data_IF_808974318386
#
_entry.id   IF_808974318386
#
_cell.length_a   1.000
_cell.length_b   1.000
_cell.length_c   1.000
_cell.angle_alpha   90.00
_cell.angle_beta   90.00
_cell.angle_gamma   90.00
#
_symmetry.space_group_name_H-M   'P 1'
#
loop_
_entity.id
_entity.type
_entity.pdbx_description
1 polymer ?
#
# COMPACT_ATOMS: atom_id res chain seq x y z
N UNK A 1 -11.61 11.95 -17.71
CA UNK A 1 -11.98 11.21 -16.60
C UNK A 1 -12.66 10.29 -16.80
N UNK A 2 -11.86 9.06 -15.12
CA UNK A 2 -12.01 7.78 -15.65
C UNK A 2 -13.44 7.73 -14.78
N UNK A 3 -14.69 6.64 -15.10
CA UNK A 3 -15.84 6.14 -14.93
C UNK A 3 -15.56 5.35 -13.73
N UNK A 4 -15.68 5.81 -12.39
CA UNK A 4 -15.24 5.04 -10.71
C UNK A 4 -16.76 4.37 -10.67
N UNK A 5 -17.91 4.26 -11.57
CA UNK A 5 -18.94 3.64 -10.98
C UNK A 5 -18.68 2.25 -10.38
N UNK A 6 -17.92 1.88 -11.25
CA UNK A 6 -17.75 0.04 -10.92
C UNK A 6 -17.26 0.06 -9.41
N UNK A 7 -17.02 1.27 -8.38
CA UNK A 7 -16.03 1.00 -7.41
C UNK A 7 -17.52 0.66 -6.46
N UNK A 8 -18.49 1.01 -6.59
CA UNK A 8 -19.73 0.55 -5.96
C UNK A 8 -20.13 -0.90 -5.93
N UNK A 9 -19.17 -1.90 -7.13
CA UNK A 9 -19.63 -3.32 -6.73
C UNK A 9 -18.68 -4.03 -6.44
N UNK A 10 -17.36 -3.42 -5.65
CA UNK A 10 -16.61 -4.18 -5.27
C UNK A 10 -16.52 -3.22 -3.72
N UNK A 11 -15.82 -4.41 -2.46
CA UNK A 11 -14.87 -3.80 -1.49
C UNK A 11 -13.87 -3.19 -2.01
N UNK A 12 -13.69 -1.89 -1.11
CA UNK A 12 -12.81 -1.05 -1.63
C UNK A 12 -11.38 -1.10 -0.19
N UNK A 13 -10.51 -1.35 -0.76
CA UNK A 13 -9.50 -1.64 0.29
C UNK A 13 -8.28 -0.54 -0.12
N UNK A 14 -7.91 0.14 0.37
CA UNK A 14 -6.38 0.94 0.61
C UNK A 14 -5.27 0.82 1.36
N UNK A 15 -4.58 0.58 0.51
CA UNK A 15 -2.97 0.26 0.82
C UNK A 15 -2.10 1.44 1.40
N UNK A 16 -1.66 1.78 2.75
CA UNK A 16 -1.27 3.01 2.80
C UNK A 16 0.53 2.63 3.19
N UNK A 17 1.20 3.22 2.86
CA UNK A 17 2.70 3.23 3.45
C UNK A 17 3.27 4.90 3.60
N UNK A 18 3.79 5.20 4.46
CA UNK A 18 4.61 5.87 5.12
C UNK A 18 4.98 6.78 3.58
N UNK A 19 5.21 8.19 3.59
CA UNK A 19 5.24 8.93 1.84
C UNK A 19 6.98 8.69 1.94
N UNK A 20 8.62 8.99 2.75
CA UNK A 20 9.48 8.34 3.22
C UNK A 20 9.97 7.42 2.50
N UNK A 21 9.22 5.96 2.75
CA UNK A 21 9.29 4.81 2.22
C UNK A 21 9.01 4.50 0.28
N UNK A 22 7.82 5.23 0.41
CA UNK A 22 7.35 5.52 -1.04
C UNK A 22 8.54 6.14 -2.04
N UNK A 23 8.85 7.27 -1.43
CA UNK A 23 9.83 8.41 -2.15
C UNK A 23 11.19 7.35 -2.40
N UNK A 24 11.71 6.96 -1.16
CA UNK A 24 12.29 6.22 -1.42
C UNK A 24 12.65 4.63 -2.06
N UNK A 25 11.85 4.05 -1.80
CA UNK A 25 11.63 3.32 -3.20
C UNK A 25 11.75 3.29 -4.80
N UNK A 26 10.32 4.50 -4.90
CA UNK A 26 10.47 4.50 -6.27
C UNK A 26 11.55 5.60 -6.66
N UNK A 27 12.50 6.10 -5.93
CA UNK A 27 13.56 6.59 -6.54
C UNK A 27 15.19 5.79 -6.56
N UNK A 28 14.85 4.63 -6.45
CA UNK A 28 15.54 3.59 -6.96
C UNK A 28 15.37 3.17 -7.88
N UNK A 29 14.34 3.31 -8.58
CA UNK A 29 13.55 2.75 -9.98
C UNK A 29 13.41 4.17 -10.84
N UNK A 30 13.16 5.31 -10.54
CA UNK A 30 12.46 6.51 -11.49
C UNK A 30 13.91 7.64 -11.14
N UNK A 31 13.97 7.91 -11.64
CA UNK A 31 14.43 9.48 -11.84
C UNK A 31 13.53 10.64 -10.97
N UNK A 32 14.28 11.83 -10.96
CA UNK A 32 13.10 12.70 -10.86
C UNK A 32 11.55 12.88 -10.17
N UNK A 33 11.58 11.72 -9.07
CA UNK A 33 10.31 11.36 -8.81
C UNK A 33 9.40 12.80 -7.96
N UNK A 34 8.07 13.12 -8.73
CA UNK A 34 7.30 14.25 -8.41
C UNK A 34 6.20 13.43 -6.86
N UNK A 35 5.66 14.46 -6.22
CA UNK A 35 4.39 13.95 -5.84
C UNK A 35 3.23 13.78 -6.47
N UNK A 36 2.83 13.92 -7.64
CA UNK A 36 1.59 13.25 -8.31
C UNK A 36 2.22 11.79 -8.85
N UNK A 37 3.26 11.42 -9.26
CA UNK A 37 3.81 9.77 -9.20
C UNK A 37 3.79 8.84 -8.45
N UNK A 38 3.90 9.66 -6.71
CA UNK A 38 3.61 8.83 -5.23
C UNK A 38 2.24 8.68 -5.34
N UNK A 39 1.14 9.54 -5.79
CA UNK A 39 -0.33 9.15 -5.89
C UNK A 39 -0.61 9.70 -4.64
N UNK A 40 -0.61 10.03 -3.58
CA UNK A 40 -1.05 9.95 -2.16
C UNK A 40 -2.63 11.03 -2.35
N UNK A 41 -2.25 12.58 -3.31
CA UNK A 41 -3.53 12.80 -3.17
C UNK A 41 -4.68 12.35 -3.86
N UNK A 42 -4.49 11.16 -5.20
CA UNK A 42 -4.83 10.68 -5.57
C UNK A 42 -6.13 9.41 -5.16
N UNK A 43 -4.83 9.17 -3.69
CA UNK A 43 -5.60 7.87 -3.20
C UNK A 43 -6.50 8.60 -2.48
N UNK A 44 -6.16 9.77 -1.91
CA UNK A 44 -7.20 10.48 -0.66
C UNK A 44 -8.68 10.66 -1.27
N UNK A 45 -8.19 10.97 -2.38
CA UNK A 45 -9.38 11.41 -3.70
C UNK A 45 -10.57 10.32 -3.74
N UNK A 46 -9.66 9.03 -3.88
CA UNK A 46 -10.54 7.82 -4.16
C UNK A 46 -11.10 7.11 -3.10
N UNK A 47 -10.47 7.61 -1.93
CA UNK A 47 -11.47 7.05 -0.77
C UNK A 47 -12.53 8.12 -0.06
N UNK A 48 -12.33 9.32 -0.20
CA UNK A 48 -13.24 10.24 0.19
C UNK A 48 -14.34 9.91 -1.08
N UNK A 49 -14.52 10.06 -2.43
CA UNK A 49 -15.20 9.39 -3.27
C UNK A 49 -15.99 7.93 -2.81
N UNK A 50 -15.14 7.01 -2.34
CA UNK A 50 -15.61 5.24 -1.76
C UNK A 50 -16.39 6.27 -1.00
N UNK A 51 -16.46 7.17 -0.05
CA UNK A 51 -17.06 7.07 1.38
C UNK A 51 -18.42 7.86 1.13
N UNK A 52 -18.60 8.90 -0.14
CA UNK A 52 -19.57 10.02 -0.43
C UNK A 52 -20.56 8.67 -1.36
N UNK A 53 -20.03 7.50 -2.04
CA UNK A 53 -20.89 6.87 -2.53
C UNK A 53 -22.04 5.99 -1.72
N UNK A 54 -21.44 6.09 -0.23
CA UNK A 54 -22.22 5.36 1.15
C UNK A 54 -21.33 4.09 1.40
N UNK A 55 -19.78 3.47 1.11
CA UNK A 55 -19.60 2.51 0.86
C UNK A 55 -18.56 2.99 2.44
N UNK A 56 -17.73 1.98 3.00
CA UNK A 56 -16.72 1.93 4.29
C UNK A 56 -15.42 1.48 3.49
N UNK A 57 -14.77 2.46 3.29
CA UNK A 57 -13.59 2.02 2.65
C UNK A 57 -12.77 1.40 4.12
N UNK A 58 -11.92 0.31 3.38
CA UNK A 58 -11.19 -0.33 4.05
C UNK A 58 -9.57 0.33 4.46
N UNK A 59 -9.12 0.60 5.43
CA UNK A 59 -7.51 1.44 5.17
C UNK A 59 -6.76 0.44 5.66
N UNK A 60 -5.25 0.05 5.39
CA UNK A 60 -4.69 -0.67 5.96
C UNK A 60 -3.10 -0.66 5.47
N UNK A 61 -2.05 -0.06 6.78
CA UNK A 61 -0.59 0.10 6.70
C UNK A 61 -0.15 -0.85 6.49
N UNK A 62 1.01 -0.70 5.58
CA UNK A 62 2.11 -2.01 4.99
C UNK A 62 3.09 -2.53 6.34
N UNK A 63 3.40 -1.13 7.62
CA UNK A 63 4.23 -1.30 8.13
C UNK A 63 3.53 -1.58 9.24
N UNK A 64 1.90 -2.05 9.20
CA UNK A 64 1.10 -2.73 10.68
C UNK A 64 1.77 -4.26 9.81
N UNK A 65 1.20 -4.61 8.39
CA UNK A 65 0.97 -5.77 7.76
C UNK A 65 2.36 -6.62 8.14
N UNK A 66 3.53 -5.84 7.95
CA UNK A 66 4.96 -5.80 8.36
C UNK A 66 4.91 -6.23 9.81
N UNK A 67 4.92 -5.92 10.61
CA UNK A 67 4.95 -6.02 12.06
C UNK A 67 4.08 -7.17 12.69
N UNK A 68 3.00 -7.28 12.25
CA UNK A 68 2.33 -8.58 12.40
C UNK A 68 1.50 -9.06 11.23
N UNK A 69 2.19 -9.96 10.16
CA UNK A 69 1.40 -9.92 9.47
C UNK A 69 0.20 -11.11 9.78
N UNK A 70 0.09 -11.87 10.60
CA UNK A 70 -1.00 -12.55 10.62
C UNK A 70 -2.19 -12.20 11.69
N UNK A 71 -2.16 -11.18 12.46
CA UNK A 71 -3.39 -10.14 12.80
C UNK A 71 -3.40 -9.31 12.20
N UNK A 72 -3.03 -8.70 10.86
CA UNK A 72 -3.03 -7.60 10.16
C UNK A 72 -4.08 -8.60 8.90
N UNK A 73 -3.26 -9.86 8.08
CA UNK A 73 -4.28 -10.35 7.27
C UNK A 73 -5.62 -10.88 7.98
N UNK A 74 -5.60 -11.33 9.31
CA UNK A 74 -6.93 -12.18 9.78
C UNK A 74 -8.10 -10.86 10.00
N UNK A 75 -7.15 -9.90 10.57
CA UNK A 75 -8.22 -8.73 10.09
C UNK A 75 -9.00 -7.96 9.19
N UNK A 76 -8.33 -7.77 7.96
CA UNK A 76 -8.70 -7.76 6.83
C UNK A 76 -9.46 -8.97 6.16
N UNK A 77 -9.14 -10.31 6.54
CA UNK A 77 -9.99 -11.35 5.78
C UNK A 77 -11.32 -11.01 6.35
N UNK A 78 -11.66 -10.84 7.73
CA UNK A 78 -12.91 -10.61 8.19
C UNK A 78 -13.47 -9.11 8.32
N UNK A 79 -12.69 -8.20 7.67
CA UNK A 79 -13.49 -6.89 7.02
C UNK A 79 -13.94 -7.42 5.51
N UNK A 80 -13.58 -8.15 4.89
CA UNK A 80 -13.81 -8.42 3.54
C UNK A 80 -14.73 -9.62 3.63
N UNK A 81 -14.70 -10.54 4.80
CA UNK A 81 -15.82 -11.61 4.37
C UNK A 81 -15.04 -12.34 3.65
N UNK A 82 -13.59 -12.63 3.75
CA UNK A 82 -12.84 -14.32 3.35
C UNK A 82 -12.45 -14.53 4.58
N UNK A 83 -12.22 -16.14 4.11
CA UNK A 83 -11.41 -16.69 5.15
C UNK A 83 -10.01 -16.70 5.81
N UNK A 84 -9.37 -16.55 6.69
CA UNK A 84 -8.13 -16.08 6.61
C UNK A 84 -7.24 -17.65 6.41
N UNK A 85 -5.73 -18.07 5.48
CA UNK A 85 -5.38 -19.13 5.37
C UNK A 85 -3.96 -18.99 5.52
N UNK A 86 -3.07 -20.19 6.08
CA UNK A 86 -2.27 -19.46 7.05
C UNK A 86 -1.18 -19.38 6.08
N UNK A 87 -1.17 -19.81 4.59
CA UNK A 87 -0.77 -20.04 3.31
C UNK A 87 -0.49 -18.61 2.55
N UNK A 88 -1.28 -17.65 3.18
CA UNK A 88 -0.99 -16.20 2.75
C UNK A 88 0.27 -15.92 3.62
N UNK A 89 0.78 -16.46 4.55
CA UNK A 89 1.99 -16.27 5.24
C UNK A 89 3.43 -16.19 4.50
N UNK A 90 3.45 -17.09 3.56
CA UNK A 90 4.70 -17.47 3.02
C UNK A 90 4.15 -17.97 1.55
N UNK A 91 5.22 -18.04 0.52
CA UNK A 91 5.16 -18.07 -0.36
C UNK A 91 6.65 -18.79 -1.04
N UNK A 92 6.53 -19.92 -2.09
CA UNK A 92 7.96 -20.09 -2.52
C UNK A 92 9.00 -18.88 -3.57
N UNK A 93 10.15 -19.09 -3.44
CA UNK A 93 11.20 -18.11 -4.09
C UNK A 93 10.45 -17.85 -6.12
N UNK A 94 10.66 -16.70 -6.50
CA UNK A 94 10.46 -16.78 -8.04
C UNK A 94 9.19 -16.05 -8.27
N UNK A 95 9.22 -15.90 -9.26
CA UNK A 95 8.23 -15.34 -10.30
C UNK A 95 6.62 -16.06 -10.46
N UNK A 96 5.58 -15.56 -10.49
CA UNK A 96 4.69 -16.63 -11.12
C UNK A 96 4.24 -16.48 -11.93
N UNK A 97 3.75 -17.23 -13.27
CA UNK A 97 3.27 -17.09 -14.16
C UNK A 97 1.82 -16.05 -14.75
N UNK A 98 1.34 -15.67 -13.43
CA UNK A 98 -0.01 -15.03 -13.91
C UNK A 98 0.64 -13.84 -12.99
N UNK A 99 2.29 -13.43 -13.07
CA UNK A 99 2.62 -12.32 -12.83
C UNK A 99 2.64 -11.20 -14.15
N UNK A 100 2.31 -9.85 -14.19
CA UNK A 100 2.16 -9.37 -15.37
C UNK A 100 3.29 -8.92 -15.56
N UNK A 101 3.39 -8.09 -17.00
CA UNK A 101 4.48 -7.55 -17.52
C UNK A 101 5.15 -6.49 -16.81
N UNK A 102 4.84 -6.12 -15.77
CA UNK A 102 5.57 -5.56 -15.01
C UNK A 102 6.43 -5.74 -13.87
N UNK A 103 5.69 -7.03 -13.71
CA UNK A 103 6.90 -7.88 -12.44
C UNK A 103 8.48 -8.06 -12.76
N UNK A 104 9.20 -7.67 -14.14
CA UNK A 104 10.44 -8.20 -14.25
C UNK A 104 10.91 -6.29 -13.48
N UNK A 105 10.12 -5.54 -13.64
CA UNK A 105 10.78 -4.39 -13.17
C UNK A 105 10.61 -3.83 -11.98
N UNK A 106 9.30 -4.72 -11.36
CA UNK A 106 9.01 -4.07 -9.73
C UNK A 106 9.14 -5.22 -8.82
N UNK A 107 8.60 -6.22 -9.70
CA UNK A 107 8.77 -7.77 -8.17
C UNK A 107 10.48 -8.32 -7.50
N UNK A 108 11.36 -7.47 -7.93
CA UNK A 108 12.50 -8.18 -7.78
C UNK A 108 12.48 -8.35 -6.12
N UNK A 109 12.30 -7.82 -5.68
CA UNK A 109 12.24 -8.21 -4.11
C UNK A 109 11.43 -9.45 -3.51
N UNK A 110 10.44 -9.43 -4.12
CA UNK A 110 8.89 -9.81 -4.28
C UNK A 110 9.74 -11.18 -4.49
N UNK A 111 9.83 -11.37 -5.64
CA UNK A 111 10.53 -12.58 -6.23
C UNK A 111 11.81 -13.79 -4.77
N UNK A 112 12.71 -13.02 -4.80
CA UNK A 112 13.80 -13.41 -3.88
C UNK A 112 13.13 -13.27 -2.25
N UNK A 113 12.01 -13.47 -1.96
CA UNK A 113 11.04 -13.72 -0.49
C UNK A 113 10.38 -14.65 -0.32
N UNK A 114 10.07 -15.61 0.77
CA UNK A 114 9.48 -16.29 0.98
C UNK A 114 8.27 -16.32 1.90
N UNK A 115 7.86 -15.04 2.03
CA UNK A 115 6.95 -14.11 3.27
C UNK A 115 7.60 -12.90 3.65
N UNK A 116 6.86 -12.49 4.63
CA UNK A 116 6.96 -11.34 4.98
C UNK A 116 8.39 -10.77 5.92
N UNK A 117 9.01 -9.89 5.64
CA UNK A 117 10.59 -9.53 6.33
C UNK A 117 10.52 -9.27 7.47
N UNK A 118 9.52 -9.12 8.02
CA UNK A 118 9.33 -8.46 9.64
C UNK A 118 9.29 -6.77 9.72
N UNK A 119 8.95 -6.43 10.60
CA UNK A 119 9.09 -5.15 10.75
C UNK A 119 9.70 -3.82 10.11
N UNK A 120 9.53 -2.90 9.49
CA UNK A 120 10.06 -1.96 9.04
C UNK A 120 10.76 -1.11 10.14
N UNK A 121 12.68 -1.03 10.19
CA UNK A 121 13.46 -0.20 10.13
C UNK A 121 12.93 1.01 10.34
N UNK A 122 13.58 2.15 11.11
CA UNK A 122 13.70 3.62 10.58
C UNK A 122 13.44 4.21 9.34
N UNK A 123 12.67 5.32 9.69
CA UNK A 123 12.94 5.66 8.33
C UNK A 123 13.88 6.21 7.57
N UNK A 124 13.66 6.06 6.54
CA UNK A 124 14.92 6.63 5.18
C UNK A 124 15.11 7.44 5.21
N UNK A 125 16.56 7.76 5.35
CA UNK A 125 17.17 9.01 4.90
C UNK A 125 16.89 9.10 3.23
N UNK A 126 16.40 10.38 3.58
CA UNK A 126 16.18 11.17 2.61
C UNK A 126 17.03 12.54 1.76
N UNK A 127 17.41 12.92 0.05
CA UNK A 127 18.25 14.06 0.02
C UNK A 127 16.79 15.02 0.20
N UNK A 128 17.44 16.42 0.02
CA UNK A 128 16.61 17.85 0.63
C UNK A 128 15.47 17.23 -0.15
N UNK A 129 15.23 17.30 -1.93
CA UNK A 129 13.84 17.33 -2.33
C UNK A 129 12.68 16.36 -2.64
N UNK A 130 13.83 14.93 -1.92
CA UNK A 130 12.66 13.86 -1.77
C UNK A 130 12.10 14.25 -0.23
N UNK A 131 13.01 14.89 0.53
CA UNK A 131 12.09 15.26 2.02
C UNK A 131 11.00 16.32 1.77
N UNK A 132 11.15 17.28 1.01
CA UNK A 132 10.43 18.22 0.31
C UNK A 132 8.90 17.59 -0.15
N UNK A 133 8.83 16.73 -0.85
CA UNK A 133 8.06 15.67 -1.73
C UNK A 133 7.41 15.00 -0.44
N UNK A 134 8.17 14.26 1.01
CA UNK A 134 7.67 13.52 1.60
C UNK A 134 6.90 14.59 2.48
N UNK A 135 7.02 15.94 2.79
CA UNK A 135 6.60 16.33 3.50
C UNK A 135 5.03 17.28 3.13
N UNK A 136 5.20 17.23 1.70
CA UNK A 136 3.88 17.76 0.92
C UNK A 136 2.73 16.20 0.83
N UNK A 137 3.51 15.10 0.81
CA UNK A 137 2.79 13.65 0.56
C UNK A 137 2.11 13.49 2.41
N UNK A 138 2.55 13.79 3.13
CA UNK A 138 2.22 13.36 4.77
C UNK A 138 1.51 14.10 5.08
N UNK A 139 0.50 15.01 4.81
CA UNK A 139 -0.85 15.50 5.46
C UNK A 139 -2.00 14.00 4.62
N UNK A 140 -1.64 13.89 3.61
CA UNK A 140 -2.65 12.93 2.59
C UNK A 140 -2.60 11.35 3.33
N UNK A 141 -1.41 10.77 3.69
CA UNK A 141 -1.06 9.86 4.12
C UNK A 141 -2.22 9.93 5.87
N UNK A 142 -1.60 11.06 6.46
CA UNK A 142 -2.36 11.01 7.70
C UNK A 142 -3.75 11.14 7.92
N UNK A 143 -4.22 11.24 6.75
CA UNK A 143 -5.60 11.64 6.73
C UNK A 143 -6.30 10.51 6.19
N UNK A 144 -5.34 9.73 5.88
CA UNK A 144 -6.34 8.07 5.67
C UNK A 144 -5.49 6.92 6.72
N UNK A 145 -4.44 7.48 7.91
CA UNK A 145 -3.65 6.36 8.54
C UNK A 145 -5.03 6.62 9.87
N UNK A 146 -5.80 7.80 9.84
CA UNK A 146 -6.55 8.02 10.75
C UNK A 146 -8.12 6.40 10.66
N UNK A 147 -8.02 6.74 9.67
CA UNK A 147 -9.23 5.44 8.78
C UNK A 147 -8.52 3.54 9.54
N UNK A 148 -7.00 4.03 9.43
CA UNK A 148 -6.86 2.20 9.03
C UNK A 148 -7.28 1.17 10.68
N UNK A 149 -6.81 0.13 10.20
CA UNK A 149 -7.31 -1.05 10.73
C UNK A 149 -6.66 -1.33 11.96
N UNK A 150 -7.18 -1.70 13.16
CA UNK A 150 -6.15 -2.04 14.37
C UNK A 150 -6.88 -3.52 14.95
N UNK A 151 -5.43 -4.12 15.20
CA UNK A 151 -5.90 -5.45 15.41
C UNK A 151 -4.44 -5.69 16.49
#
# INVERSE_FOLDING_TARGET
DFDLTWMKKVINVFLIRHPARVIKSFGEKLNNVTIEDIGFKQQLNLFNYVSSIGQKPIVIDSFDIRKDPRSALECLCNEVGLEFMSEMLSWPKGGHKSDGIWASHWYGSVHLSEGFSGEEANLPILNSEQNGISRNALPFYRALEGYKLKF
#
